data_IF_542247422046
#
_entry.id   IF_542247422046
#
_cell.length_a   1.000
_cell.length_b   1.000
_cell.length_c   1.000
_cell.angle_alpha   90.00
_cell.angle_beta   90.00
_cell.angle_gamma   90.00
#
_symmetry.space_group_name_H-M   'P 1'
#
loop_
_entity.id
_entity.type
_entity.pdbx_description
1 polymer ?
#
# COMPACT_ATOMS: atom_id res chain seq x y z
N UNK A 1 18.91 16.30 -24.81
CA UNK A 1 18.53 15.82 -25.87
C UNK A 1 17.13 16.23 -25.67
N UNK A 2 16.77 17.78 -26.40
CA UNK A 2 15.67 18.70 -26.13
C UNK A 2 14.38 18.97 -27.10
N UNK A 3 14.05 17.45 -27.39
CA UNK A 3 13.19 17.10 -27.90
C UNK A 3 11.85 16.94 -27.93
N UNK A 4 10.73 17.91 -27.96
CA UNK A 4 9.52 17.62 -27.22
C UNK A 4 8.35 16.38 -27.70
N UNK A 5 7.49 16.25 -26.55
CA UNK A 5 6.82 14.89 -26.99
C UNK A 5 5.85 15.16 -28.15
N UNK A 6 5.63 16.08 -28.46
CA UNK A 6 4.83 16.64 -29.40
C UNK A 6 5.95 16.12 -31.05
N UNK A 7 6.92 16.22 -30.75
CA UNK A 7 7.71 16.05 -32.52
C UNK A 7 8.27 14.52 -32.21
N UNK A 8 8.66 14.35 -31.10
CA UNK A 8 9.06 12.70 -30.89
C UNK A 8 7.82 11.59 -30.59
N UNK A 9 6.53 11.64 -30.42
CA UNK A 9 5.76 11.22 -30.20
C UNK A 9 4.33 12.06 -30.16
N UNK A 10 3.90 12.42 -31.12
CA UNK A 10 2.29 13.38 -31.11
C UNK A 10 1.32 12.44 -30.93
N UNK A 11 1.35 10.97 -31.32
CA UNK A 11 0.61 10.32 -31.11
C UNK A 11 0.09 9.84 -29.22
N UNK A 12 0.97 9.98 -28.66
CA UNK A 12 1.13 10.00 -27.04
C UNK A 12 0.85 11.09 -26.48
N UNK A 13 0.94 12.13 -26.71
CA UNK A 13 0.72 13.29 -26.67
C UNK A 13 -0.95 14.04 -27.11
N UNK A 14 -1.47 13.48 -28.18
CA UNK A 14 -2.77 13.27 -28.58
C UNK A 14 -3.77 12.82 -27.57
N UNK A 15 -2.80 11.49 -27.44
CA UNK A 15 -3.45 10.44 -26.06
C UNK A 15 -3.85 11.36 -24.47
N UNK A 16 -2.70 11.80 -23.95
CA UNK A 16 -2.71 12.74 -23.30
C UNK A 16 -3.68 13.99 -22.91
N UNK A 17 -4.27 14.57 -24.33
CA UNK A 17 -4.48 15.73 -24.20
C UNK A 17 -6.34 15.21 -24.16
N UNK A 18 -6.51 13.91 -25.11
CA UNK A 18 -7.96 13.24 -24.36
C UNK A 18 -7.95 13.00 -23.08
N UNK A 19 -7.31 12.09 -22.19
CA UNK A 19 -7.32 12.19 -20.88
C UNK A 19 -7.14 13.10 -20.32
N UNK A 20 -6.42 14.25 -20.11
CA UNK A 20 -6.90 15.13 -19.69
C UNK A 20 -7.68 15.90 -19.73
N UNK A 21 -8.89 15.89 -20.52
CA UNK A 21 -10.08 16.23 -21.19
C UNK A 21 -11.47 15.57 -20.55
N UNK A 22 -10.92 13.96 -20.81
CA UNK A 22 -11.78 13.16 -20.09
C UNK A 22 -11.78 13.82 -18.49
N UNK A 23 -11.11 13.83 -17.80
CA UNK A 23 -10.69 13.99 -16.44
C UNK A 23 -10.94 15.38 -16.21
N UNK A 24 -11.40 16.34 -16.83
CA UNK A 24 -12.01 18.04 -16.79
C UNK A 24 -13.57 18.00 -17.03
N UNK A 25 -13.48 16.68 -17.74
CA UNK A 25 -15.34 16.86 -18.32
C UNK A 25 -15.95 16.05 -17.39
N UNK A 26 -15.56 14.92 -16.67
CA UNK A 26 -15.81 14.30 -15.76
C UNK A 26 -16.24 14.58 -14.53
N UNK A 27 -17.05 13.47 -13.54
CA UNK A 27 -17.30 13.83 -12.64
C UNK A 27 -16.84 11.97 -11.94
N UNK A 28 -15.38 12.67 -11.58
CA UNK A 28 -14.39 11.72 -10.77
C UNK A 28 -15.15 10.84 -9.19
N UNK A 29 -15.78 10.16 -9.54
CA UNK A 29 -16.24 9.06 -7.72
C UNK A 29 -15.78 7.82 -7.75
N UNK A 30 -14.75 7.97 -8.11
CA UNK A 30 -13.77 6.76 -7.79
C UNK A 30 -13.22 6.53 -6.43
N UNK A 31 -13.51 6.15 -5.46
CA UNK A 31 -12.77 6.50 -4.18
C UNK A 31 -11.00 7.00 -3.86
N UNK A 32 -10.77 5.72 -4.61
CA UNK A 32 -9.22 5.78 -4.82
C UNK A 32 -8.41 6.71 -5.51
N UNK A 33 -9.04 7.43 -6.44
CA UNK A 33 -8.49 8.16 -7.64
C UNK A 33 -8.30 9.83 -6.74
N UNK A 34 -7.17 10.66 -7.14
CA UNK A 34 -7.57 11.88 -6.80
C UNK A 34 -6.10 12.62 -7.96
N UNK A 35 -6.55 14.33 -7.61
CA UNK A 35 -5.61 14.76 -8.96
C UNK A 35 -4.64 15.23 -7.75
N UNK A 36 -3.30 15.06 -8.21
CA UNK A 36 -2.04 15.59 -7.53
C UNK A 36 -1.69 16.91 -8.02
N UNK A 37 -1.36 17.52 -7.63
CA UNK A 37 -0.74 19.42 -7.57
C UNK A 37 0.64 19.18 -8.68
N UNK A 38 0.75 20.41 -9.43
CA UNK A 38 1.89 20.67 -10.41
C UNK A 38 2.84 20.25 -9.63
N UNK A 39 3.13 20.71 -8.38
CA UNK A 39 4.66 20.80 -8.16
C UNK A 39 5.26 19.37 -7.78
N UNK A 40 3.66 18.64 -7.58
CA UNK A 40 4.45 17.06 -7.45
C UNK A 40 4.77 16.31 -8.67
N UNK A 41 4.40 16.63 -9.97
CA UNK A 41 4.37 16.85 -11.28
C UNK A 41 5.75 16.94 -11.66
N UNK A 42 5.64 17.99 -11.03
CA UNK A 42 7.46 19.40 -11.39
C UNK A 42 8.82 18.35 -10.79
N UNK A 43 8.18 17.66 -9.31
CA UNK A 43 9.40 16.46 -9.15
C UNK A 43 9.45 15.42 -9.72
N UNK A 44 8.32 14.81 -10.19
CA UNK A 44 8.48 13.95 -10.45
C UNK A 44 9.10 13.32 -12.25
N UNK A 45 8.91 14.35 -12.90
CA UNK A 45 9.55 14.67 -13.89
C UNK A 45 10.43 15.09 -14.23
N UNK A 46 11.84 15.73 -12.64
CA UNK A 46 12.85 15.84 -12.72
C UNK A 46 13.94 15.17 -12.85
N UNK A 47 15.38 15.39 -12.75
CA UNK A 47 16.66 14.60 -13.54
C UNK A 47 16.38 13.24 -12.15
N UNK A 48 15.83 13.47 -11.25
CA UNK A 48 16.33 12.27 -9.71
C UNK A 48 15.67 11.06 -10.81
N UNK A 49 15.35 11.26 -11.90
CA UNK A 49 14.68 9.52 -12.29
C UNK A 49 15.87 8.61 -12.98
N UNK A 50 17.07 9.68 -12.94
CA UNK A 50 18.12 9.21 -13.68
C UNK A 50 19.22 8.46 -12.71
N UNK A 51 18.93 8.87 -11.26
CA UNK A 51 19.65 8.41 -10.47
C UNK A 51 19.75 7.08 -9.96
N UNK A 52 20.58 6.12 -10.37
CA UNK A 52 20.44 4.90 -9.57
C UNK A 52 21.18 5.25 -8.11
N UNK A 53 20.11 4.34 -6.68
CA UNK A 53 20.68 4.92 -5.48
C UNK A 53 20.20 3.89 -5.00
N UNK A 54 20.96 2.32 -5.42
CA UNK A 54 20.38 1.25 -4.35
C UNK A 54 20.83 1.17 -2.45
N UNK A 55 20.41 0.65 -1.93
CA UNK A 55 20.61 0.62 -0.46
C UNK A 55 19.76 2.00 0.35
N UNK A 56 20.44 2.21 1.54
CA UNK A 56 19.68 2.90 2.25
C UNK A 56 21.02 4.76 2.28
N UNK A 57 20.00 5.57 3.09
CA UNK A 57 20.79 7.16 3.21
C UNK A 57 22.44 6.20 4.04
N UNK A 58 23.79 6.85 3.76
CA UNK A 58 24.54 6.78 4.19
C UNK A 58 24.92 5.19 4.17
N UNK A 59 24.22 4.24 3.09
CA UNK A 59 24.99 2.84 3.05
C UNK A 59 24.33 3.01 1.66
N UNK A 60 25.04 3.38 0.71
CA UNK A 60 24.57 3.07 -0.33
C UNK A 60 25.82 2.27 -1.30
N UNK A 61 25.13 1.79 -2.74
CA UNK A 61 25.70 0.61 -3.14
C UNK A 61 26.50 1.27 -4.57
N UNK A 62 26.35 2.73 -4.78
CA UNK A 62 26.84 3.77 -5.68
C UNK A 62 27.25 5.00 -5.35
N UNK A 63 28.53 5.62 -5.95
CA UNK A 63 28.55 6.50 -5.69
C UNK A 63 27.64 7.55 -5.96
N UNK A 64 28.19 8.64 -5.98
CA UNK A 64 27.64 10.41 -6.13
C UNK A 64 25.87 10.64 -5.47
N UNK A 65 25.41 9.87 -4.72
CA UNK A 65 24.13 10.20 -3.81
C UNK A 65 24.28 10.50 -3.18
N UNK A 66 25.05 12.52 -3.28
CA UNK A 66 24.51 13.23 -2.18
C UNK A 66 24.01 14.06 -1.83
N UNK A 67 22.76 14.10 -2.98
CA UNK A 67 21.76 14.63 -3.64
C UNK A 67 20.00 14.28 -2.94
N UNK A 68 20.48 13.13 -3.37
CA UNK A 68 19.76 11.78 -3.51
C UNK A 68 19.16 11.45 -1.86
N UNK A 69 20.62 11.34 -1.27
CA UNK A 69 20.70 10.99 -0.19
C UNK A 69 19.74 12.06 0.74
N UNK A 70 20.15 13.49 -0.05
CA UNK A 70 19.11 14.44 1.22
C UNK A 70 17.54 14.44 1.01
N UNK A 71 17.56 14.31 -0.61
CA UNK A 71 15.78 14.31 -0.81
C UNK A 71 15.23 12.91 -0.11
N UNK A 72 15.46 12.04 0.03
CA UNK A 72 15.38 10.68 0.98
C UNK A 72 14.82 10.72 2.40
N UNK A 73 16.11 11.04 2.96
CA UNK A 73 15.83 12.05 4.58
C UNK A 73 15.14 12.86 4.84
N UNK A 74 14.85 14.03 3.21
CA UNK A 74 13.82 15.22 4.04
C UNK A 74 12.42 14.03 3.87
N UNK A 75 12.43 12.87 2.82
CA UNK A 75 10.85 12.54 2.48
C UNK A 75 10.67 11.64 3.93
N UNK A 76 11.67 11.06 4.39
CA UNK A 76 11.30 10.43 5.88
C UNK A 76 10.96 11.42 7.05
N UNK A 77 11.85 12.31 6.85
CA UNK A 77 11.83 13.68 8.24
C UNK A 77 9.87 13.75 8.30
N UNK A 78 9.79 14.20 6.66
CA UNK A 78 7.97 14.57 6.61
C UNK A 78 7.59 13.76 6.91
N UNK A 79 7.22 12.48 6.32
CA UNK A 79 6.67 11.53 6.54
C UNK A 79 6.34 11.42 8.23
N UNK A 80 6.98 10.84 8.76
CA UNK A 80 6.96 11.08 10.58
C UNK A 80 5.82 12.27 10.86
N UNK A 81 6.33 13.15 10.70
CA UNK A 81 6.11 14.74 10.86
C UNK A 81 4.85 14.55 10.38
N UNK A 82 4.00 14.33 9.53
CA UNK A 82 2.63 14.08 9.06
C UNK A 82 2.29 13.67 10.27
N UNK A 83 2.50 12.75 10.17
CA UNK A 83 1.71 11.39 11.29
C UNK A 83 1.75 11.62 12.65
N UNK A 84 2.35 12.57 12.81
CA UNK A 84 2.38 13.10 14.72
C UNK A 84 3.54 12.30 14.97
N UNK A 85 4.52 11.18 14.06
CA UNK A 85 5.06 10.38 15.06
C UNK A 85 6.94 11.09 15.44
N UNK A 86 7.17 10.02 16.51
CA UNK A 86 8.73 10.18 17.32
C UNK A 86 9.50 9.48 16.35
N UNK A 87 10.81 10.07 15.92
CA UNK A 87 11.70 9.01 15.17
C UNK A 87 12.80 7.82 16.42
N UNK A 88 12.15 8.41 17.62
CA UNK A 88 13.09 7.43 18.58
C UNK A 88 12.12 6.10 18.49
N UNK A 89 11.03 6.42 18.18
CA UNK A 89 9.93 5.10 18.13
C UNK A 89 9.43 4.31 16.64
N UNK A 90 9.80 5.37 16.14
CA UNK A 90 8.64 4.93 14.76
C UNK A 90 10.25 5.39 13.71
N UNK A 91 10.67 4.27 12.44
CA UNK A 91 10.64 4.13 11.32
C UNK A 91 9.80 4.45 9.90
N UNK A 92 10.45 4.93 9.40
CA UNK A 92 9.95 5.10 7.78
C UNK A 92 10.76 4.51 6.65
N UNK A 93 10.11 3.63 6.08
CA UNK A 93 10.48 3.01 4.46
C UNK A 93 9.50 3.79 3.39
N UNK A 94 10.65 5.14 2.30
CA UNK A 94 9.73 5.45 1.48
C UNK A 94 10.22 4.85 0.06
N UNK A 95 10.48 3.39 0.28
CA UNK A 95 11.22 2.98 -0.93
C UNK A 95 10.42 2.18 -2.00
N UNK A 96 9.08 2.13 -1.44
CA UNK A 96 8.40 0.83 -1.90
C UNK A 96 7.61 1.46 -2.83
N UNK A 97 7.28 1.19 -4.22
CA UNK A 97 7.03 1.52 -5.28
C UNK A 97 5.43 1.81 -5.59
N UNK A 98 4.83 1.33 -5.04
CA UNK A 98 3.44 1.08 -4.72
C UNK A 98 2.86 0.70 -3.31
N UNK A 99 1.52 0.62 -3.13
CA UNK A 99 1.21 -0.51 -2.20
C UNK A 99 0.71 -1.90 -1.98
N UNK A 100 0.81 -2.57 -2.89
CA UNK A 100 0.57 -3.74 -3.49
C UNK A 100 1.89 -4.17 -2.89
N UNK A 101 3.20 -3.74 -3.62
CA UNK A 101 4.87 -4.45 -3.67
C UNK A 101 5.14 -3.71 -1.51
N UNK A 102 4.30 -2.75 -1.31
CA UNK A 102 4.64 -2.27 0.44
C UNK A 102 4.22 -3.12 1.44
N UNK A 103 3.03 -4.03 1.04
CA UNK A 103 2.18 -5.03 2.17
C UNK A 103 2.89 -6.55 1.58
N UNK A 104 3.50 -6.41 0.25
CA UNK A 104 4.25 -7.73 0.10
C UNK A 104 5.64 -8.12 0.78
N UNK A 105 6.53 -6.82 1.07
CA UNK A 105 7.60 -6.80 1.28
C UNK A 105 7.63 -6.76 3.25
N UNK A 106 6.01 -6.49 3.57
CA UNK A 106 6.05 -6.13 4.77
C UNK A 106 5.83 -7.70 5.67
N UNK A 107 5.04 -8.66 4.70
CA UNK A 107 4.70 -9.85 4.91
C UNK A 107 6.06 -10.90 4.80
N UNK A 108 6.78 -10.69 3.71
CA UNK A 108 7.99 -11.52 3.56
C UNK A 108 8.84 -11.31 4.45
N UNK A 109 9.12 -9.83 5.26
CA UNK A 109 10.10 -9.77 6.41
C UNK A 109 9.85 -10.10 7.75
N UNK A 110 8.36 -10.16 8.02
CA UNK A 110 7.72 -10.35 9.33
C UNK A 110 7.25 -12.22 9.06
N UNK A 111 6.36 -12.53 8.52
CA UNK A 111 5.48 -13.32 7.95
C UNK A 111 6.45 -15.21 7.90
N UNK A 112 6.89 -14.33 6.92
CA UNK A 112 7.83 -15.88 5.80
C UNK A 112 7.04 -16.52 5.17
N UNK A 113 7.80 -17.57 4.28
CA UNK A 113 6.69 -18.08 3.45
C UNK A 113 5.46 -19.53 4.20
N UNK A 114 4.46 -19.49 3.19
CA UNK A 114 3.55 -20.00 4.66
C UNK A 114 3.16 -19.22 5.60
N UNK A 115 3.74 -18.47 6.17
CA UNK A 115 3.36 -18.10 7.49
C UNK A 115 1.96 -17.56 7.21
N UNK A 116 0.98 -17.36 8.15
CA UNK A 116 -0.04 -17.05 8.62
C UNK A 116 -0.87 -16.13 8.63
N UNK A 117 -1.62 -15.16 7.61
CA UNK A 117 -1.86 -14.20 7.78
C UNK A 117 -3.84 -13.99 7.46
N UNK A 118 -4.03 -12.96 8.06
CA UNK A 118 -5.76 -12.70 8.47
C UNK A 118 -5.68 -11.34 7.76
N UNK A 119 -6.95 -10.96 7.05
CA UNK A 119 -6.85 -9.72 6.78
C UNK A 119 -8.62 -9.94 6.18
N UNK A 120 -9.34 -8.82 6.01
CA UNK A 120 -10.89 -8.79 5.36
C UNK A 120 -10.81 -9.53 4.15
N UNK A 121 -12.06 -10.14 4.25
CA UNK A 121 -12.29 -10.79 2.64
C UNK A 121 -12.68 -9.79 1.80
N UNK A 122 -12.49 -9.91 0.63
CA UNK A 122 -12.38 -8.98 -0.67
C UNK A 122 -14.39 -8.42 -0.84
N UNK A 123 -14.81 -9.31 -0.83
CA UNK A 123 -16.00 -8.85 -1.42
C UNK A 123 -17.00 -8.29 0.20
N UNK A 124 -16.49 -8.05 1.65
CA UNK A 124 -16.54 -7.49 2.56
C UNK A 124 -16.07 -6.10 2.87
N UNK A 125 -14.87 -5.79 1.39
CA UNK A 125 -14.61 -4.52 1.42
C UNK A 125 -12.82 -4.19 1.72
N UNK A 126 -12.24 -6.15 1.73
CA UNK A 126 -10.76 -6.03 1.89
C UNK A 126 -10.25 -5.22 0.63
N UNK A 127 -9.10 -5.61 0.41
CA UNK A 127 -8.21 -5.64 -0.44
C UNK A 127 -7.37 -7.20 -1.05
N UNK A 128 -7.08 -6.78 -2.11
CA UNK A 128 -6.80 -8.04 -2.67
C UNK A 128 -5.33 -8.91 -2.45
N UNK A 129 -4.31 -7.65 -1.71
CA UNK A 129 -3.25 -8.12 -1.18
C UNK A 129 -3.40 -8.31 0.58
N UNK A 130 -4.55 -8.63 0.90
CA UNK A 130 -4.91 -9.16 2.35
C UNK A 130 -5.30 -10.58 2.38
N UNK A 131 -5.10 -11.25 1.40
CA UNK A 131 -4.53 -12.65 1.14
C UNK A 131 -6.17 -13.13 0.33
N UNK A 132 -6.46 -12.35 -0.63
CA UNK A 132 -7.71 -12.92 -1.29
C UNK A 132 -7.09 -14.64 -1.97
N UNK A 133 -8.67 -15.23 -1.81
CA UNK A 133 -8.87 -16.52 -2.66
C UNK A 133 -10.56 -16.27 -3.33
N UNK A 134 -9.84 -16.96 -4.36
CA UNK A 134 -11.90 -16.89 -5.05
C UNK A 134 -12.39 -18.12 -4.02
N UNK A 135 -14.05 -17.83 -3.81
CA UNK A 135 -14.59 -18.94 -2.98
C UNK A 135 -14.78 -20.29 -3.72
N UNK A 136 -14.09 -21.06 -5.07
CA UNK A 136 -13.48 -21.77 -5.32
C UNK A 136 -12.42 -22.74 -4.44
N UNK A 137 -11.34 -21.70 -3.67
CA UNK A 137 -10.60 -22.11 -3.17
C UNK A 137 -9.37 -21.80 -4.38
N UNK A 138 -9.69 -21.35 -5.31
CA UNK A 138 -8.77 -21.01 -6.06
C UNK A 138 -7.49 -19.38 -5.80
N UNK A 139 -6.51 -19.52 -5.55
CA UNK A 139 -5.66 -18.82 -4.78
C UNK A 139 -5.53 -17.66 -6.23
N UNK A 140 -5.48 -16.37 -5.61
CA UNK A 140 -6.14 -15.34 -6.75
C UNK A 140 -5.03 -14.45 -6.35
N UNK A 141 -4.74 -13.91 -5.31
CA UNK A 141 -3.39 -12.82 -5.01
C UNK A 141 -2.46 -13.51 -4.70
N UNK A 142 -1.20 -12.76 -5.11
CA UNK A 142 0.16 -13.80 -4.73
C UNK A 142 0.26 -13.05 -2.95
N UNK A 143 -0.25 -12.88 -2.24
CA UNK A 143 -0.51 -12.98 -0.91
C UNK A 143 -1.06 -14.31 -0.63
N UNK A 144 -1.45 -14.61 -1.26
CA UNK A 144 -2.62 -16.13 -0.67
C UNK A 144 -2.02 -17.34 -1.58
N UNK A 145 -1.03 -17.19 -2.25
CA UNK A 145 -0.18 -17.84 -2.82
C UNK A 145 1.17 -18.17 -1.99
N UNK A 146 1.90 -17.16 -1.52
CA UNK A 146 2.62 -17.79 -0.84
C UNK A 146 2.74 -17.40 0.57
N UNK A 147 2.02 -16.77 1.13
CA UNK A 147 1.49 -17.33 2.60
C UNK A 147 0.16 -18.12 2.66
N UNK A 148 -0.18 -18.51 3.86
CA UNK A 148 -1.34 -19.06 4.12
C UNK A 148 -2.75 -18.01 4.68
N UNK A 149 -3.64 -17.75 4.16
CA UNK A 149 -4.50 -16.60 4.36
C UNK A 149 -5.49 -17.51 4.58
N UNK A 150 -6.58 -17.02 5.77
CA UNK A 150 -8.10 -17.32 5.84
C UNK A 150 -8.56 -15.38 6.11
N UNK A 151 -9.89 -14.91 5.43
CA UNK A 151 -10.05 -14.03 5.59
C UNK A 151 -11.08 -13.94 6.88
N UNK A 152 -11.28 -12.77 7.94
CA UNK A 152 -12.21 -11.99 8.54
C UNK A 152 -13.25 -11.63 7.67
N UNK A 153 -14.79 -11.30 8.35
CA UNK A 153 -16.07 -10.79 7.36
C UNK A 153 -16.40 -10.11 8.04
N UNK A 154 -17.46 -9.32 7.70
CA UNK A 154 -18.74 -8.16 8.08
C UNK A 154 -19.64 -9.26 8.74
N UNK A 155 -20.54 -8.81 9.47
CA UNK A 155 -21.85 -9.51 9.78
C UNK A 155 -22.54 -8.72 8.68
N UNK A 156 -23.57 -9.98 7.58
CA UNK A 156 -24.09 -9.30 6.86
C UNK A 156 -24.92 -8.14 7.15
N UNK A 157 -26.27 -8.45 8.48
CA UNK A 157 -26.84 -7.53 8.92
C UNK A 157 -26.56 -6.19 9.32
N UNK A 158 -25.57 -6.09 9.76
CA UNK A 158 -24.90 -4.81 9.87
C UNK A 158 -24.17 -3.85 9.16
N UNK A 159 -23.72 -5.09 8.64
CA UNK A 159 -22.44 -4.48 7.51
C UNK A 159 -20.68 -3.96 8.53
N UNK A 160 -20.90 -4.52 9.41
CA UNK A 160 -19.79 -3.66 10.38
C UNK A 160 -18.92 -4.90 10.14
N UNK A 161 -17.70 -5.02 10.68
CA UNK A 161 -16.34 -5.93 11.13
C UNK A 161 -17.00 -7.50 12.09
N UNK A 162 -17.06 -8.37 11.90
CA UNK A 162 -17.38 -8.98 13.39
C UNK A 162 -16.13 -9.68 14.26
N UNK A 163 -16.35 -8.39 14.79
CA UNK A 163 -14.93 -8.94 15.65
C UNK A 163 -14.34 -9.86 16.54
N UNK A 164 -15.97 -10.81 17.02
CA UNK A 164 -16.22 -11.56 17.92
C UNK A 164 -15.68 -12.89 17.10
N UNK A 165 -16.38 -13.05 15.61
CA UNK A 165 -15.52 -14.19 14.89
C UNK A 165 -14.52 -13.77 14.49
N UNK A 166 -14.02 -12.97 14.10
CA UNK A 166 -12.31 -12.79 13.76
C UNK A 166 -11.89 -13.18 15.07
N UNK A 167 -12.54 -12.81 16.26
CA UNK A 167 -11.25 -13.58 18.16
C UNK A 167 -11.01 -14.82 17.90
N UNK A 168 -12.39 -15.39 16.94
CA UNK A 168 -12.76 -17.22 17.36
C UNK A 168 -11.61 -18.18 16.06
N UNK A 169 -11.76 -16.84 15.09
CA UNK A 169 -11.25 -17.45 13.89
C UNK A 169 -9.60 -17.57 14.33
N UNK A 170 -9.09 -16.23 14.92
CA UNK A 170 -7.63 -16.11 15.01
C UNK A 170 -7.00 -16.99 16.08
N UNK A 171 -8.08 -17.49 17.31
CA UNK A 171 -7.63 -18.47 18.15
C UNK A 171 -7.37 -19.68 17.47
N UNK A 172 -7.98 -20.30 16.42
CA UNK A 172 -7.63 -21.50 15.76
C UNK A 172 -7.06 -21.48 15.17
N UNK A 173 -7.01 -20.28 13.89
CA UNK A 173 -5.95 -20.31 13.07
C UNK A 173 -4.65 -19.97 13.44
N UNK A 174 -4.09 -19.46 14.06
CA UNK A 174 -3.18 -18.64 15.37
C UNK A 174 -1.97 -17.67 13.89
N UNK A 175 -3.15 -16.68 13.46
CA UNK A 175 -1.68 -16.03 12.72
C UNK A 175 -0.58 -15.00 12.97
N UNK A 176 -0.05 -15.42 11.88
CA UNK A 176 1.31 -14.52 12.27
C UNK A 176 1.12 -12.60 12.37
N UNK A 177 0.18 -12.34 11.75
CA UNK A 177 -0.53 -11.44 11.08
C UNK A 177 -1.38 -11.31 11.03
N UNK A 178 -2.36 -9.70 11.20
CA UNK A 178 -3.68 -9.59 11.45
C UNK A 178 -3.62 -8.15 10.86
N UNK A 179 -4.14 -8.09 9.76
CA UNK A 179 -3.96 -7.06 8.59
C UNK A 179 -5.65 -5.83 8.98
N UNK A 180 -5.28 -4.77 9.38
CA UNK A 180 -6.30 -3.81 10.00
C UNK A 180 -6.50 -2.47 8.43
N UNK A 181 -7.19 -3.31 7.49
CA UNK A 181 -6.94 -2.05 6.81
C UNK A 181 -7.87 -2.73 5.89
N UNK A 182 -8.74 -1.69 4.79
CA UNK A 182 -9.93 -2.12 3.62
C UNK A 182 -10.08 -0.76 2.58
N UNK A 183 -10.34 -1.30 1.42
CA UNK A 183 -10.68 -0.67 0.15
C UNK A 183 -12.11 -0.16 0.27
N UNK A 184 -13.34 -0.69 0.73
CA UNK A 184 -14.46 -0.32 0.61
C UNK A 184 -15.05 -0.94 1.92
N UNK A 185 -14.54 -0.08 2.90
CA UNK A 185 -15.81 0.05 4.32
C UNK A 185 -15.91 1.45 4.67
N UNK A 186 -17.07 1.92 4.95
CA UNK A 186 -17.63 3.32 5.27
C UNK A 186 -17.62 3.17 7.20
N UNK A 187 -16.52 2.44 7.36
CA UNK A 187 -16.79 2.85 9.07
C UNK A 187 -15.13 2.82 9.61
N UNK A 188 -15.04 3.08 10.66
CA UNK A 188 -13.93 3.15 11.53
C UNK A 188 -13.64 2.17 11.80
N UNK A 189 -11.73 1.63 11.85
CA UNK A 189 -11.93 0.16 12.82
C UNK A 189 -11.75 0.56 14.13
N UNK A 190 -11.57 -0.64 14.65
CA UNK A 190 -11.41 -0.82 16.02
C UNK A 190 -10.19 -1.30 16.20
N UNK A 191 -8.82 0.05 16.27
CA UNK A 191 -7.94 -0.72 16.36
C UNK A 191 -7.62 -1.30 17.38
N UNK A 192 -7.82 -0.78 18.62
CA UNK A 192 -7.94 -1.48 20.11
C UNK A 192 -8.43 -2.67 20.34
N UNK A 193 -9.49 -2.90 19.50
CA UNK A 193 -9.72 -4.82 19.74
C UNK A 193 -9.21 -5.10 18.62
N UNK A 194 -8.57 -4.96 17.76
CA UNK A 194 -7.63 -5.59 16.66
C UNK A 194 -6.18 -5.98 17.60
N UNK A 195 -6.17 -4.89 18.50
CA UNK A 195 -4.39 -4.94 19.21
C UNK A 195 -4.82 -6.34 19.98
N UNK A 196 -6.00 -6.14 21.04
CA UNK A 196 -6.42 -7.07 21.80
C UNK A 196 -6.17 -8.45 21.66
N UNK A 197 -6.66 -8.60 20.31
CA UNK A 197 -7.38 -10.12 19.54
C UNK A 197 -5.68 -10.42 19.24
N UNK A 198 -4.78 -9.73 18.36
CA UNK A 198 -3.74 -9.93 17.84
C UNK A 198 -2.76 -10.11 19.45
N UNK A 199 -3.07 -10.05 20.31
CA UNK A 199 -1.89 -10.28 21.38
C UNK A 199 -2.38 -11.51 22.58
N UNK A 200 -3.93 -12.00 21.97
CA UNK A 200 -4.10 -12.94 22.58
C UNK A 200 -3.61 -14.20 21.50
N UNK A 201 -3.20 -13.88 20.35
CA UNK A 201 -2.66 -15.20 19.46
C UNK A 201 -1.33 -15.01 19.16
N UNK A 202 -0.52 -14.54 19.21
CA UNK A 202 0.44 -13.99 19.31
C UNK A 202 1.33 -15.29 20.43
#
# INVERSE_FOLDING_TARGET
MDVGLDECDPEILALCKEEKERQRLGLELIASENFISKAVLQALSSSFHNKYSEGQVGARYYGGTEVVDKMESLCKKRALALFGLDESEWGVNVQSYSGSPANFAIYTGLVGPHGRIMGLDLPDGGHLTHGYQAASGRKVSATSLFFESVPYKVDPKTGWIDYERLEIVARSFRPKMIIAGTSAYARHLDYPRFRQIADSVS
#
